data_IF_906398274617
#
_entry.id   IF_906398274617
#
_cell.length_a   1.000
_cell.length_b   1.000
_cell.length_c   1.000
_cell.angle_alpha   90.00
_cell.angle_beta   90.00
_cell.angle_gamma   90.00
#
_symmetry.space_group_name_H-M   'P 1'
#
loop_
_entity.id
_entity.type
_entity.pdbx_description
1 polymer ?
#
# COMPACT_ATOMS: atom_id res chain seq x y z
N UNK A 1 20.94 5.76 26.49
CA UNK A 1 21.65 6.22 25.81
C UNK A 1 19.85 6.49 24.39
N UNK A 2 19.50 7.79 24.65
CA UNK A 2 17.87 8.17 23.90
C UNK A 2 18.49 7.75 22.73
N UNK A 3 19.77 8.02 21.57
CA UNK A 3 20.50 8.13 20.53
C UNK A 3 21.76 7.42 20.33
N UNK A 4 21.24 5.82 20.28
CA UNK A 4 22.42 5.24 20.00
C UNK A 4 22.32 5.41 18.16
N UNK A 5 23.64 4.94 17.72
CA UNK A 5 24.00 4.70 16.41
C UNK A 5 23.22 3.75 15.44
N UNK A 6 22.60 2.77 16.17
CA UNK A 6 21.73 1.91 15.38
C UNK A 6 20.40 2.39 15.36
N UNK A 7 19.71 3.59 15.88
CA UNK A 7 18.64 4.06 15.81
C UNK A 7 17.71 4.51 14.17
N UNK A 8 19.26 4.90 13.16
CA UNK A 8 18.39 4.72 11.73
C UNK A 8 18.57 3.58 11.28
N UNK A 9 18.61 2.80 11.31
CA UNK A 9 18.75 1.26 11.10
C UNK A 9 17.47 0.72 10.52
N UNK A 10 16.26 0.88 12.09
CA UNK A 10 15.16 0.83 12.16
C UNK A 10 14.36 1.20 11.53
N UNK A 11 14.54 2.81 11.38
CA UNK A 11 14.03 3.62 10.13
C UNK A 11 14.06 3.32 9.02
N UNK A 12 15.34 2.82 8.53
CA UNK A 12 15.47 2.98 7.31
C UNK A 12 14.33 1.23 6.89
N UNK A 13 14.47 0.46 6.88
CA UNK A 13 13.75 -0.73 7.70
C UNK A 13 12.33 -0.62 7.52
N UNK A 14 11.98 0.09 8.40
CA UNK A 14 10.81 0.74 8.34
C UNK A 14 10.09 1.44 7.10
N UNK A 15 10.89 2.11 6.08
CA UNK A 15 10.88 2.58 5.08
C UNK A 15 10.63 1.50 3.70
N UNK A 16 11.61 0.34 4.13
CA UNK A 16 11.67 -0.88 2.94
C UNK A 16 10.71 -1.74 3.34
N UNK A 17 10.28 -2.12 4.24
CA UNK A 17 8.83 -2.78 5.07
C UNK A 17 7.84 -1.96 4.06
N UNK A 18 7.62 -0.68 4.09
CA UNK A 18 5.99 -0.30 3.37
C UNK A 18 6.29 -0.11 1.92
N UNK A 19 7.32 -0.28 1.35
CA UNK A 19 7.10 -0.03 -0.42
C UNK A 19 7.31 -1.42 -0.81
N UNK A 20 8.36 -2.63 0.23
CA UNK A 20 8.19 -3.56 -0.36
C UNK A 20 6.32 -4.62 -0.06
N UNK A 21 6.50 -3.93 0.72
CA UNK A 21 4.84 -4.63 1.18
C UNK A 21 3.83 -4.52 0.29
N UNK A 22 3.84 -2.89 0.24
CA UNK A 22 2.47 -2.36 -0.61
C UNK A 22 3.03 -2.63 -2.32
N UNK A 23 4.21 -2.98 -2.62
CA UNK A 23 4.43 -2.81 -3.80
C UNK A 23 3.98 -4.88 -4.52
N UNK A 24 4.00 -5.60 -3.39
CA UNK A 24 3.83 -7.17 -3.16
C UNK A 24 2.34 -7.34 -3.44
N UNK A 25 1.54 -6.36 -2.51
CA UNK A 25 0.03 -6.31 -2.78
C UNK A 25 -0.37 -5.78 -3.85
N UNK A 26 0.26 -4.68 -4.55
CA UNK A 26 -0.08 -3.94 -6.15
C UNK A 26 0.36 -5.09 -6.70
N UNK A 27 1.14 -5.76 -6.84
CA UNK A 27 1.79 -6.82 -7.69
C UNK A 27 0.78 -7.97 -8.35
N UNK A 28 0.25 -8.51 -6.96
CA UNK A 28 -0.37 -10.10 -6.83
C UNK A 28 -1.86 -9.51 -7.20
N UNK A 29 -2.14 -7.63 -7.03
CA UNK A 29 -3.91 -7.71 -7.14
C UNK A 29 -4.14 -7.24 -9.06
N UNK A 30 -2.95 -6.66 -9.38
CA UNK A 30 -2.83 -6.34 -10.61
C UNK A 30 -2.69 -7.24 -11.43
N UNK A 31 -1.94 -8.75 -11.20
CA UNK A 31 -1.85 -9.49 -11.74
C UNK A 31 -3.16 -10.32 -11.87
N UNK A 32 -3.74 -10.82 -10.98
CA UNK A 32 -4.96 -11.56 -10.54
C UNK A 32 -6.28 -10.52 -10.80
N UNK A 33 -6.17 -9.58 -11.05
CA UNK A 33 -7.50 -8.86 -11.57
C UNK A 33 -7.26 -8.85 -13.18
N UNK A 34 -6.32 -8.66 -13.70
CA UNK A 34 -5.39 -8.73 -15.09
C UNK A 34 -6.11 -10.10 -15.85
N UNK A 35 -5.96 -11.26 -15.01
CA UNK A 35 -5.87 -12.95 -15.26
C UNK A 35 -8.13 -12.26 -15.95
N UNK A 36 -8.43 -12.40 -14.71
CA UNK A 36 -10.19 -12.01 -14.94
C UNK A 36 -10.24 -10.99 -16.09
N UNK A 37 -9.87 -10.10 -16.35
CA UNK A 37 -10.20 -8.76 -17.84
C UNK A 37 -9.67 -9.41 -18.93
N UNK A 38 -8.72 -10.08 -18.81
CA UNK A 38 -8.33 -10.78 -20.08
C UNK A 38 -9.15 -12.46 -20.56
N UNK A 39 -9.69 -12.75 -19.68
CA UNK A 39 -10.69 -14.20 -19.69
C UNK A 39 -11.88 -13.59 -20.00
N UNK A 40 -12.37 -12.48 -19.75
CA UNK A 40 -13.45 -11.81 -20.32
C UNK A 40 -13.48 -11.58 -21.22
N UNK A 41 -12.51 -10.74 -21.22
CA UNK A 41 -11.92 -9.62 -22.97
C UNK A 41 -12.36 -10.91 -23.81
N UNK A 42 -12.24 -12.50 -23.65
CA UNK A 42 -12.39 -12.82 -25.06
C UNK A 42 -13.27 -12.94 -25.38
N UNK A 43 -14.32 -13.08 -24.72
CA UNK A 43 -16.20 -13.17 -24.71
C UNK A 43 -16.73 -11.96 -25.36
N UNK A 44 -16.02 -10.78 -24.43
CA UNK A 44 -17.10 -9.27 -24.60
C UNK A 44 -15.68 -8.41 -24.91
N UNK A 45 -15.06 -8.69 -25.84
CA UNK A 45 -14.03 -6.95 -26.01
C UNK A 45 -14.43 -5.98 -26.28
N UNK A 46 -15.51 -5.31 -25.95
CA UNK A 46 -15.95 -4.02 -25.97
C UNK A 46 -16.27 -3.58 -24.74
N UNK A 47 -16.41 -4.51 -23.70
CA UNK A 47 -16.24 -4.35 -22.04
C UNK A 47 -15.38 -4.70 -21.45
N UNK A 48 -13.60 -4.59 -21.82
CA UNK A 48 -12.57 -4.75 -21.76
C UNK A 48 -12.33 -3.21 -21.09
N UNK A 49 -12.35 -2.38 -21.29
CA UNK A 49 -11.98 -1.18 -20.73
C UNK A 49 -12.94 -0.54 -19.68
N UNK A 50 -14.17 -1.08 -19.70
CA UNK A 50 -14.60 -0.52 -18.61
C UNK A 50 -14.53 -1.92 -17.48
N UNK A 51 -14.17 -2.55 -17.39
CA UNK A 51 -13.61 -3.93 -16.29
C UNK A 51 -12.19 -4.08 -16.03
N UNK A 52 -11.53 -2.70 -16.69
CA UNK A 52 -10.15 -2.29 -16.27
C UNK A 52 -9.53 -1.69 -14.65
N UNK A 53 -10.83 -1.42 -13.85
CA UNK A 53 -10.67 -0.53 -13.19
C UNK A 53 -10.54 -1.50 -11.90
N UNK A 54 -10.77 -2.06 -11.68
CA UNK A 54 -9.88 -3.34 -10.52
C UNK A 54 -8.21 -3.44 -10.95
N UNK A 55 -7.67 -3.62 -11.91
CA UNK A 55 -6.24 -3.34 -12.00
C UNK A 55 -5.41 -2.09 -11.79
N UNK A 56 -6.75 -0.94 -12.31
CA UNK A 56 -6.12 0.41 -11.93
C UNK A 56 -5.69 0.93 -10.04
N UNK A 57 -7.10 0.07 -9.68
CA UNK A 57 -7.52 0.30 -7.98
C UNK A 57 -6.48 -0.55 -7.37
N UNK A 58 -5.50 -1.47 -7.55
CA UNK A 58 -4.84 -2.40 -6.97
C UNK A 58 -3.42 -1.91 -7.35
N UNK A 59 -3.28 -0.94 -8.60
CA UNK A 59 -1.91 -0.32 -8.40
C UNK A 59 -1.83 0.70 -7.55
N UNK A 60 -2.83 1.69 -7.49
CA UNK A 60 -2.95 2.70 -6.24
C UNK A 60 -2.24 2.02 -4.97
N UNK A 61 -2.10 0.80 -4.52
CA UNK A 61 -1.60 0.33 -3.52
C UNK A 61 -0.35 0.78 -3.32
N UNK A 62 0.66 0.64 -4.54
CA UNK A 62 2.03 0.74 -4.59
C UNK A 62 2.39 2.12 -4.16
N UNK A 63 1.46 3.23 -4.76
CA UNK A 63 1.92 4.43 -4.11
C UNK A 63 1.58 5.12 -2.96
N UNK A 64 0.37 4.18 -2.43
CA UNK A 64 0.37 4.53 -0.91
C UNK A 64 2.02 4.30 -0.13
N UNK A 65 2.16 3.08 -0.45
CA UNK A 65 3.54 2.19 0.13
C UNK A 65 4.51 3.51 -0.28
N UNK A 66 4.48 4.17 -1.63
CA UNK A 66 5.47 5.10 -2.03
C UNK A 66 5.54 6.32 -1.08
N UNK A 67 4.50 7.03 -1.21
CA UNK A 67 4.27 8.32 -0.07
C UNK A 67 4.75 7.90 1.26
N UNK A 68 4.04 6.88 2.06
CA UNK A 68 4.70 6.96 3.13
C UNK A 68 5.90 6.19 3.02
N UNK A 69 6.80 5.35 2.65
CA UNK A 69 7.98 5.99 2.48
C UNK A 69 8.79 7.39 2.45
N UNK A 70 8.40 8.01 1.18
CA UNK A 70 8.99 8.98 1.29
C UNK A 70 9.34 10.07 2.16
N UNK A 71 7.70 10.45 3.41
CA UNK A 71 7.56 11.24 3.89
C UNK A 71 8.35 10.54 5.32
N UNK A 72 8.98 9.27 5.28
CA UNK A 72 9.35 8.51 6.73
C UNK A 72 11.31 8.90 6.10
N UNK A 73 11.36 9.00 4.76
CA UNK A 73 12.55 9.28 4.31
C UNK A 73 13.13 10.57 4.94
N UNK A 74 12.56 11.82 4.35
CA UNK A 74 12.41 13.26 5.06
C UNK A 74 12.46 13.52 6.22
N UNK A 75 12.25 12.25 7.65
CA UNK A 75 12.20 12.11 8.36
C UNK A 75 13.15 12.26 9.36
N UNK A 76 13.75 11.19 8.81
CA UNK A 76 15.20 10.45 9.31
C UNK A 76 16.58 11.28 9.35
N UNK A 77 17.28 12.46 9.99
CA UNK A 77 18.20 13.28 10.38
C UNK A 77 19.56 12.06 9.85
N UNK A 78 20.29 12.85 9.06
CA UNK A 78 21.96 12.29 9.00
C UNK A 78 22.76 12.75 10.22
N UNK A 79 23.18 11.88 10.62
CA UNK A 79 24.20 12.33 11.74
C UNK A 79 25.05 13.14 11.50
N UNK A 80 25.17 14.63 12.46
CA UNK A 80 26.87 15.64 12.47
C UNK A 80 27.59 14.88 13.25
N UNK A 81 28.77 15.91 12.80
CA UNK A 81 30.05 15.18 13.39
C UNK A 81 29.75 14.95 14.46
N UNK A 82 29.02 15.62 15.61
CA UNK A 82 29.40 15.50 17.11
C UNK A 82 28.04 14.97 17.88
N UNK A 83 26.67 14.60 17.06
CA UNK A 83 26.02 14.09 17.67
C UNK A 83 24.97 13.00 16.61
N UNK A 84 24.48 12.06 16.99
CA UNK A 84 23.06 11.15 16.18
C UNK A 84 21.92 12.18 16.77
N UNK A 85 21.46 12.62 15.80
CA UNK A 85 20.25 13.29 16.28
C UNK A 85 18.55 12.59 16.18
N UNK A 86 19.03 11.20 15.50
CA UNK A 86 17.68 10.24 15.84
C UNK A 86 17.74 9.63 16.60
N UNK A 87 16.25 9.60 17.27
CA UNK A 87 16.41 8.72 18.65
C UNK A 87 15.44 7.41 18.50
N UNK A 88 15.94 6.76 19.43
CA UNK A 88 15.22 5.21 18.84
C UNK A 88 14.20 5.41 18.82
N UNK A 89 13.30 5.90 19.67
CA UNK A 89 11.61 6.05 19.59
C UNK A 89 10.93 6.51 18.14
N UNK A 90 12.25 7.53 17.53
CA UNK A 90 11.77 7.72 16.33
C UNK A 90 11.96 6.41 15.48
N UNK A 91 13.26 5.62 15.62
CA UNK A 91 13.56 4.55 14.68
C UNK A 91 12.06 3.41 15.03
N UNK A 92 12.19 2.88 16.08
CA UNK A 92 10.48 2.45 16.35
C UNK A 92 9.47 2.87 15.64
N UNK A 93 8.71 4.39 15.68
CA UNK A 93 7.91 4.78 15.30
C UNK A 93 7.60 4.70 14.03
N UNK A 94 9.07 4.66 13.21
CA UNK A 94 9.28 4.56 12.10
C UNK A 94 9.10 3.28 11.37
N UNK A 95 9.39 2.24 11.84
CA UNK A 95 9.21 0.74 11.92
C UNK A 95 8.09 0.41 12.01
N UNK A 96 7.50 0.83 12.66
CA UNK A 96 5.72 0.38 12.81
C UNK A 96 4.64 1.16 12.10
N UNK A 97 5.29 2.09 11.26
CA UNK A 97 4.62 3.56 10.52
C UNK A 97 4.19 2.46 8.98
N UNK A 98 6.02 2.20 8.86
CA UNK A 98 6.32 1.49 7.71
C UNK A 98 6.10 -0.38 7.22
N UNK A 99 5.54 -0.75 8.53
CA UNK A 99 4.96 -2.28 8.82
C UNK A 99 2.87 -2.17 8.69
N UNK A 100 2.50 -0.67 9.56
CA UNK A 100 1.25 -0.65 9.15
C UNK A 100 0.59 -0.13 7.85
N UNK A 101 1.30 1.06 7.15
CA UNK A 101 1.19 1.51 5.63
C UNK A 101 1.68 -0.18 5.11
N UNK A 102 2.59 -0.51 4.94
CA UNK A 102 2.58 -1.99 4.10
C UNK A 102 2.07 -3.50 4.38
N UNK A 103 2.06 -4.14 5.67
CA UNK A 103 0.91 -4.72 5.81
C UNK A 103 -0.69 -4.65 4.90
N UNK A 104 -0.99 -3.61 5.33
CA UNK A 104 -2.30 -3.32 5.23
C UNK A 104 -2.42 -2.72 3.76
N UNK A 105 -1.99 -2.51 3.19
CA UNK A 105 -1.71 -2.82 1.56
C UNK A 105 -1.85 -3.60 1.04
N UNK A 106 -1.02 -5.06 1.23
CA UNK A 106 -0.37 -6.27 1.11
C UNK A 106 -2.52 -6.84 1.02
N UNK A 107 -2.88 -6.81 1.95
CA UNK A 107 -3.89 -7.31 2.28
C UNK A 107 -5.10 -6.93 1.68
N UNK A 108 -4.98 -5.29 1.22
CA UNK A 108 -6.29 -4.71 0.49
C UNK A 108 -5.75 -5.40 -1.29
N UNK A 109 -4.42 -5.58 -1.23
CA UNK A 109 -4.15 -6.18 -2.45
C UNK A 109 -4.39 -7.66 -3.00
N UNK A 110 -5.09 -8.05 -1.74
CA UNK A 110 -5.21 -9.67 -2.20
C UNK A 110 -6.32 -9.87 -1.98
N UNK A 111 -7.27 -9.05 -1.41
CA UNK A 111 -8.92 -8.74 -1.91
C UNK A 111 -8.82 -7.78 -2.75
N UNK A 112 -8.61 -6.94 -3.27
CA UNK A 112 -8.96 -6.27 -4.56
C UNK A 112 -8.39 -7.39 -5.75
N UNK A 113 -7.37 -7.83 -5.56
CA UNK A 113 -6.96 -9.59 -6.75
C UNK A 113 -8.32 -9.85 -6.71
N UNK A 114 -8.72 -10.75 -5.72
CA UNK A 114 -9.76 -12.25 -5.65
C UNK A 114 -11.02 -11.39 -6.21
N UNK A 115 -11.08 -10.02 -5.27
CA UNK A 115 -12.56 -9.62 -5.59
C UNK A 115 -12.92 -8.80 -7.68
N UNK A 116 -11.65 -8.39 -7.78
CA UNK A 116 -11.65 -8.53 -8.75
C UNK A 116 -11.50 -9.10 -10.01
N UNK A 117 -11.01 -10.23 -10.23
CA UNK A 117 -10.47 -11.55 -10.92
C UNK A 117 -12.18 -11.94 -10.84
N UNK A 118 -13.11 -12.45 -9.89
CA UNK A 118 -14.44 -13.14 -9.94
C UNK A 118 -15.14 -12.05 -10.34
N UNK A 119 -15.35 -10.95 -9.75
CA UNK A 119 -15.80 -9.62 -10.55
C UNK A 119 -16.23 -9.00 -11.76
N UNK A 120 -14.99 -9.33 -12.49
CA UNK A 120 -15.05 -8.52 -13.52
C UNK A 120 -15.54 -10.46 -14.53
N UNK A 121 -15.32 -11.54 -14.10
CA UNK A 121 -16.21 -12.40 -14.86
C UNK A 121 -17.40 -12.59 -14.79
N UNK A 122 -18.32 -12.14 -13.53
CA UNK A 122 -19.65 -12.52 -13.50
C UNK A 122 -20.14 -10.77 -14.16
N UNK A 123 -19.26 -9.54 -14.24
CA UNK A 123 -19.60 -8.71 -15.06
C UNK A 123 -19.78 -9.26 -16.48
N UNK A 124 -19.29 -9.99 -17.38
CA UNK A 124 -18.97 -10.63 -18.90
C UNK A 124 -20.40 -11.38 -18.98
N UNK A 125 -20.75 -12.09 -17.60
CA UNK A 125 -22.20 -12.87 -18.10
C UNK A 125 -23.43 -11.90 -17.51
N UNK A 126 -23.15 -10.89 -16.38
CA UNK A 126 -24.31 -9.89 -16.86
C UNK A 126 -23.95 -8.58 -15.73
N UNK A 127 -24.21 -7.77 -16.84
CA UNK A 127 -23.74 -6.57 -16.32
C UNK A 127 -23.93 -5.54 -15.10
N UNK A 128 -25.20 -6.06 -14.74
CA UNK A 128 -25.91 -5.51 -13.27
C UNK A 128 -24.80 -5.18 -12.20
N UNK A 129 -24.15 -6.44 -12.31
CA UNK A 129 -23.08 -7.01 -11.11
C UNK A 129 -22.25 -6.13 -11.20
N UNK A 130 -21.91 -5.28 -12.35
CA UNK A 130 -21.05 -3.95 -12.29
C UNK A 130 -21.03 -2.79 -11.28
N UNK A 131 -21.85 -2.23 -10.64
CA UNK A 131 -21.89 -1.50 -9.41
C UNK A 131 -21.83 -2.37 -8.28
N UNK A 132 -22.10 -3.68 -7.89
CA UNK A 132 -21.71 -4.33 -6.90
C UNK A 132 -19.97 -4.72 -6.88
N UNK A 133 -19.79 -4.84 -7.86
CA UNK A 133 -18.08 -5.00 -7.78
C UNK A 133 -17.40 -3.78 -7.34
N UNK A 134 -18.01 -2.68 -7.77
CA UNK A 134 -17.07 -1.35 -7.82
C UNK A 134 -16.62 -1.25 -5.91
N UNK A 135 -18.40 -1.42 -5.50
CA UNK A 135 -18.87 -1.13 -4.04
C UNK A 135 -17.28 -1.99 -3.64
N UNK A 136 -17.30 -3.59 -3.70
CA UNK A 136 -16.42 -4.14 -2.78
C UNK A 136 -14.96 -3.74 -3.40
N UNK A 137 -14.66 -3.52 -4.63
CA UNK A 137 -13.34 -2.69 -4.38
C UNK A 137 -13.08 -1.59 -3.76
N UNK A 138 -14.48 -0.65 -3.45
CA UNK A 138 -13.77 0.92 -2.85
C UNK A 138 -13.73 0.82 -1.22
N UNK A 139 -14.39 -1.09 -0.79
CA UNK A 139 -14.01 -1.12 0.69
C UNK A 139 -12.89 -2.38 0.32
N UNK A 140 -12.42 -3.17 -0.28
CA UNK A 140 -10.47 -2.88 -0.53
C UNK A 140 -10.25 -2.39 0.06
N UNK A 141 -10.33 -1.06 -1.30
CA UNK A 141 -9.11 -0.07 -1.05
C UNK A 141 -9.19 0.83 0.60
N UNK A 142 -10.42 0.89 0.69
CA UNK A 142 -9.85 1.90 2.45
C UNK A 142 -9.29 1.11 2.91
N UNK A 143 -8.94 -0.32 3.09
CA UNK A 143 -8.34 -0.92 4.12
C UNK A 143 -6.85 -0.37 3.92
N UNK A 144 -6.31 -0.25 2.67
CA UNK A 144 -4.92 0.29 1.69
C UNK A 144 -4.82 2.00 3.10
N UNK A 145 -5.73 2.98 2.71
CA UNK A 145 -6.14 3.98 3.18
C UNK A 145 -6.13 3.92 4.78
N UNK A 146 -6.81 2.93 5.51
CA UNK A 146 -6.44 3.21 6.37
C UNK A 146 -5.38 2.86 7.67
N UNK A 147 -4.60 1.76 6.97
CA UNK A 147 -2.91 1.58 6.99
C UNK A 147 -1.91 2.75 6.56
N UNK A 148 -1.91 3.55 5.86
CA UNK A 148 -1.82 4.93 5.49
C UNK A 148 -1.34 6.00 6.06
N UNK A 149 -3.10 6.39 6.35
CA UNK A 149 -3.70 7.41 7.24
C UNK A 149 -2.69 6.99 9.01
N UNK A 150 -2.89 5.67 9.22
CA UNK A 150 -2.06 5.36 10.41
C UNK A 150 -0.41 5.34 10.72
N UNK A 151 0.55 5.58 9.35
CA UNK A 151 1.87 5.12 9.18
C UNK A 151 2.11 6.70 9.11
N UNK A 152 0.85 8.20 8.11
CA UNK A 152 1.43 9.04 8.80
C UNK A 152 1.19 10.05 9.99
N UNK A 153 0.15 9.18 10.75
CA UNK A 153 0.38 9.68 12.03
C UNK A 153 1.25 9.33 13.19
N UNK A 154 1.71 8.46 13.20
CA UNK A 154 2.92 7.72 13.72
C UNK A 154 3.55 8.75 13.42
N UNK A 155 4.40 8.92 12.15
CA UNK A 155 5.75 9.44 11.44
C UNK A 155 5.50 11.01 12.14
N UNK A 156 4.27 11.58 12.32
CA UNK A 156 4.08 13.11 12.53
C UNK A 156 4.47 13.15 14.41
N UNK A 157 3.77 12.10 14.79
CA UNK A 157 4.35 12.31 16.49
C UNK A 157 5.55 11.89 16.69
N UNK A 158 5.86 11.06 16.06
CA UNK A 158 7.53 10.36 17.09
C UNK A 158 8.26 11.44 16.22
N UNK A 159 8.46 12.51 15.97
CA UNK A 159 9.27 13.26 15.98
C UNK A 159 9.88 14.10 16.80
N UNK A 160 10.96 12.88 17.26
CA UNK A 160 11.79 13.65 18.98
C UNK A 160 13.20 13.82 18.71
N UNK A 161 13.71 15.07 18.63
CA UNK A 161 15.34 14.82 18.61
C UNK A 161 15.73 14.92 19.83
N UNK A 162 17.36 14.63 19.83
CA UNK A 162 18.20 14.75 20.77
C UNK A 162 18.71 16.00 20.88
#
# INVERSE_FOLDING_TARGET
DLCPSSAPFFGFMGVAASIIFANLGSAYGTAKAGVGVCSMGVFKPDAVMRNMLPVIMAGILGIYGLIASIIMVYSIKAPTEHATQYSSFNGYGHLAAGLSCGLSCLAAGLSIGIAGDAGVRACGQQEKIFVGMILMLIFGEALALYGLIVAIVIVTVTNFYC
#
